data_IF_993185485649
#
_entry.id   IF_993185485649
#
_cell.length_a   1.000
_cell.length_b   1.000
_cell.length_c   1.000
_cell.angle_alpha   90.00
_cell.angle_beta   90.00
_cell.angle_gamma   90.00
#
_symmetry.space_group_name_H-M   'P 1'
#
loop_
_entity.id
_entity.type
_entity.pdbx_description
1 polymer ?
#
# COMPACT_ATOMS: atom_id res chain seq x y z
N UNK A 1 12.60 10.55 7.89
CA UNK A 1 11.28 10.61 8.93
C UNK A 1 11.95 9.21 9.80
N UNK A 2 11.78 9.14 10.86
CA UNK A 2 12.13 7.88 11.83
C UNK A 2 10.62 7.40 11.10
N UNK A 3 10.44 5.85 12.01
CA UNK A 3 9.23 5.18 11.97
C UNK A 3 8.11 5.66 12.40
N UNK A 4 8.00 6.45 13.66
CA UNK A 4 6.65 6.97 14.50
C UNK A 4 6.33 7.94 13.70
N UNK A 5 7.37 8.86 13.29
CA UNK A 5 7.00 10.32 12.55
C UNK A 5 6.53 9.68 10.84
N UNK A 6 6.61 8.83 10.67
CA UNK A 6 5.71 8.12 9.33
C UNK A 6 4.35 7.97 9.69
N UNK A 7 4.29 7.10 10.55
CA UNK A 7 2.90 6.71 10.92
C UNK A 7 2.18 8.05 11.38
N UNK A 8 2.92 9.12 12.22
CA UNK A 8 1.90 9.97 12.42
C UNK A 8 1.43 10.74 11.18
N UNK A 9 2.50 10.88 10.30
CA UNK A 9 2.21 11.54 8.85
C UNK A 9 0.68 10.79 8.28
N UNK A 10 0.80 9.57 8.73
CA UNK A 10 -0.13 8.89 7.51
C UNK A 10 -1.57 8.74 8.30
N UNK A 11 -1.48 9.12 10.11
CA UNK A 11 -2.89 9.23 10.36
C UNK A 11 -3.38 10.59 10.02
N UNK A 12 -2.39 11.44 10.04
CA UNK A 12 -2.79 12.82 9.45
C UNK A 12 -3.16 12.75 8.20
N UNK A 13 -2.59 11.90 7.34
CA UNK A 13 -3.07 12.56 5.83
C UNK A 13 -4.60 11.51 5.78
N UNK A 14 -4.92 10.63 6.45
CA UNK A 14 -6.33 9.50 6.53
C UNK A 14 -7.29 10.82 7.14
N UNK A 15 -7.19 11.35 8.23
CA UNK A 15 -7.61 12.34 9.16
C UNK A 15 -8.47 13.08 7.59
N UNK A 16 -7.68 13.88 7.19
CA UNK A 16 -7.78 14.66 6.11
C UNK A 16 -8.50 14.28 4.67
N UNK A 17 -8.33 12.87 4.65
CA UNK A 17 -9.15 12.10 3.71
C UNK A 17 -10.63 11.88 4.29
N UNK A 18 -10.61 11.75 5.27
CA UNK A 18 -11.76 11.51 5.95
C UNK A 18 -12.04 12.81 5.88
N UNK A 19 -12.15 13.97 5.75
CA UNK A 19 -13.06 15.56 6.09
C UNK A 19 -13.06 15.75 4.30
N UNK A 20 -13.16 14.86 3.73
CA UNK A 20 -13.83 15.11 2.43
C UNK A 20 -12.46 15.63 1.38
N UNK A 21 -11.59 15.37 1.83
CA UNK A 21 -10.42 15.72 0.61
C UNK A 21 -10.15 14.33 -0.07
N UNK A 22 -9.29 14.45 -1.31
CA UNK A 22 -8.61 13.61 -1.97
C UNK A 22 -6.67 13.81 -1.22
N UNK A 23 -6.22 12.54 -1.30
CA UNK A 23 -5.19 12.58 -0.77
C UNK A 23 -4.43 11.91 -1.61
N UNK A 24 -3.48 11.81 -2.52
CA UNK A 24 -2.47 10.86 -3.04
C UNK A 24 -0.78 11.10 -2.82
N UNK A 25 -0.88 10.18 -2.29
CA UNK A 25 0.59 9.82 -1.80
C UNK A 25 1.48 8.54 -2.43
N UNK A 26 2.80 8.71 -2.62
CA UNK A 26 3.95 8.20 -3.77
C UNK A 26 4.63 7.56 -2.38
N UNK A 27 3.97 5.56 -2.13
CA UNK A 27 5.02 4.85 -1.20
C UNK A 27 6.08 4.03 -1.45
N UNK A 28 6.88 3.58 -1.01
CA UNK A 28 7.70 2.37 -1.51
C UNK A 28 8.01 1.52 -0.47
N UNK A 29 6.92 1.69 0.93
CA UNK A 29 6.98 0.88 1.74
C UNK A 29 5.76 0.02 1.54
N UNK A 30 5.79 -1.31 1.08
CA UNK A 30 4.64 -1.80 0.53
C UNK A 30 3.57 -2.03 1.89
N UNK A 31 4.24 -2.76 2.85
CA UNK A 31 2.83 -3.03 4.05
C UNK A 31 2.07 -1.71 4.77
N UNK A 32 2.45 -0.62 4.22
CA UNK A 32 2.51 0.68 4.83
C UNK A 32 1.08 0.98 4.26
N UNK A 33 1.43 1.03 2.44
CA UNK A 33 0.44 0.87 1.51
C UNK A 33 -0.87 0.35 1.26
N UNK A 34 -0.58 -0.86 1.92
CA UNK A 34 -1.62 -1.94 1.73
C UNK A 34 -2.37 -1.55 3.11
N UNK A 35 -2.08 -0.84 4.34
CA UNK A 35 -2.31 -0.74 5.55
C UNK A 35 -3.64 0.34 5.31
N UNK A 36 -2.75 1.59 4.49
CA UNK A 36 -3.36 3.34 4.97
C UNK A 36 -3.90 3.28 3.44
N UNK A 37 -3.82 2.80 2.68
CA UNK A 37 -4.35 3.32 1.50
C UNK A 37 -6.04 2.80 1.11
N UNK A 38 -6.67 3.64 0.78
CA UNK A 38 -7.85 2.95 0.48
C UNK A 38 -8.04 2.42 -0.97
N UNK A 39 -7.11 3.12 -1.70
CA UNK A 39 -6.55 2.75 -3.32
C UNK A 39 -5.28 2.38 -3.51
N UNK A 40 -4.79 1.45 -4.24
CA UNK A 40 -3.48 1.60 -4.43
C UNK A 40 -3.87 1.31 -6.41
N UNK A 41 -2.86 2.51 -6.84
CA UNK A 41 -2.07 3.13 -7.98
C UNK A 41 -1.13 2.19 -7.99
N UNK A 42 -0.92 0.90 -8.53
CA UNK A 42 0.35 0.23 -9.00
C UNK A 42 0.80 0.36 -10.20
N UNK A 43 2.21 1.61 -10.12
CA UNK A 43 2.93 1.84 -11.43
C UNK A 43 4.24 1.18 -11.58
N UNK A 44 4.96 0.74 -12.93
CA UNK A 44 6.08 0.16 -13.24
C UNK A 44 5.88 0.07 -14.47
N UNK A 45 7.63 0.10 -15.04
CA UNK A 45 7.94 0.71 -16.64
C UNK A 45 7.36 1.95 -17.09
N UNK A 46 6.95 2.85 -16.21
CA UNK A 46 5.98 4.21 -16.79
C UNK A 46 4.86 4.15 -17.07
N UNK A 47 4.32 2.86 -16.36
CA UNK A 47 2.66 2.26 -16.98
C UNK A 47 1.59 1.93 -15.71
N UNK A 48 0.82 2.30 -15.92
CA UNK A 48 -0.27 1.97 -14.57
C UNK A 48 -0.63 0.35 -15.17
N UNK A 49 -0.39 -0.19 -13.97
CA UNK A 49 -0.01 -1.77 -13.91
C UNK A 49 -1.39 -2.56 -13.12
N UNK A 50 -2.35 -1.18 -12.25
CA UNK A 50 -3.47 -2.18 -11.82
C UNK A 50 -3.67 -0.53 -10.76
N UNK A 51 -5.13 -0.59 -10.48
CA UNK A 51 -5.53 0.55 -9.64
C UNK A 51 -7.10 -0.24 -9.16
N UNK A 52 -6.53 -0.73 -7.56
CA UNK A 52 -7.84 -0.95 -6.40
C UNK A 52 -7.80 -1.06 -5.36
N UNK A 53 -8.42 -1.34 -4.46
CA UNK A 53 -8.21 -1.53 -3.03
C UNK A 53 -7.21 -2.18 -2.90
N UNK A 54 -6.39 -2.60 -1.41
CA UNK A 54 -5.51 -3.28 -1.18
C UNK A 54 -5.81 -5.06 -1.52
N UNK A 55 -6.93 -5.33 -0.95
CA UNK A 55 -7.18 -6.62 -0.64
C UNK A 55 -7.94 -7.22 -2.71
N UNK A 56 -8.44 -6.66 -3.05
CA UNK A 56 -8.35 -6.83 -4.50
C UNK A 56 -6.84 -6.59 -5.27
N UNK A 57 -6.09 -5.88 -5.22
CA UNK A 57 -4.98 -5.90 -5.47
C UNK A 57 -4.08 -6.78 -5.99
N UNK A 58 -3.68 -6.83 -4.25
CA UNK A 58 -3.18 -8.49 -4.09
C UNK A 58 -3.52 -9.57 -4.76
N UNK A 59 -5.17 -9.77 -4.55
CA UNK A 59 -5.17 -10.97 -4.64
C UNK A 59 -5.22 -11.62 -6.29
N UNK A 60 -4.45 -10.65 -7.21
CA UNK A 60 -4.19 -10.34 -8.99
C UNK A 60 -2.81 -10.93 -8.79
N UNK A 61 -2.07 -10.88 -7.68
CA UNK A 61 -0.82 -11.57 -7.69
C UNK A 61 0.25 -10.07 -8.46
N UNK A 62 -0.51 -9.27 -8.74
CA UNK A 62 0.74 -8.04 -9.47
C UNK A 62 1.62 -7.32 -8.82
N UNK A 63 1.36 -7.08 -7.20
CA UNK A 63 1.93 -6.60 -6.40
C UNK A 63 3.68 -7.72 -6.26
N UNK A 64 2.96 -8.81 -5.98
CA UNK A 64 4.27 -9.63 -5.99
C UNK A 64 4.99 -10.02 -7.12
N UNK A 65 5.22 -9.84 -8.19
CA UNK A 65 5.47 -10.01 -10.14
C UNK A 65 6.46 -8.75 -9.92
N UNK A 66 5.39 -7.62 -9.76
CA UNK A 66 5.80 -6.35 -9.72
C UNK A 66 7.19 -6.27 -9.21
N UNK A 67 7.44 -6.49 -7.64
CA UNK A 67 8.43 -6.46 -6.84
C UNK A 67 9.24 -7.71 -6.58
N UNK A 68 8.50 -8.68 -7.05
CA UNK A 68 9.37 -10.15 -6.63
C UNK A 68 9.85 -10.43 -4.90
N UNK A 69 8.42 -10.13 -4.71
CA UNK A 69 7.98 -10.55 -3.08
C UNK A 69 6.77 -11.32 -2.74
N UNK A 70 6.92 -11.41 -1.87
CA UNK A 70 5.32 -12.16 -1.29
C UNK A 70 4.88 -11.57 -0.76
N UNK A 71 3.77 -10.66 -1.35
CA UNK A 71 2.89 -10.04 0.00
C UNK A 71 1.88 -11.20 0.63
N UNK A 72 1.83 -10.55 2.19
CA UNK A 72 1.11 -11.47 2.84
C UNK A 72 0.21 -10.77 3.55
N UNK A 73 -0.72 -11.35 4.45
CA UNK A 73 -1.65 -10.83 5.28
C UNK A 73 -1.51 -11.72 6.67
N UNK A 74 -1.72 -10.94 8.14
CA UNK A 74 -1.82 -11.95 8.96
C UNK A 74 -3.11 -12.36 9.57
N UNK A 75 -3.53 -13.09 10.10
CA UNK A 75 -5.02 -13.30 10.58
C UNK A 75 -5.67 -12.28 11.35
N UNK A 76 -4.88 -11.30 11.88
CA UNK A 76 -5.22 -9.91 12.62
C UNK A 76 -5.11 -8.54 11.30
N UNK A 77 -4.89 -9.12 10.28
CA UNK A 77 -4.86 -8.28 9.21
C UNK A 77 -3.86 -7.18 8.41
N UNK A 78 -3.00 -7.41 9.24
CA UNK A 78 -1.50 -6.66 9.20
C UNK A 78 -0.94 -7.32 7.56
N UNK A 79 -0.60 -6.46 7.23
CA UNK A 79 0.51 -6.76 6.45
C UNK A 79 2.19 -6.68 5.86
N UNK A 80 2.52 -7.68 5.54
CA UNK A 80 3.66 -7.89 5.42
C UNK A 80 4.15 -8.68 3.73
N UNK A 81 5.43 -8.31 4.11
CA UNK A 81 6.09 -9.23 2.56
C UNK A 81 7.25 -10.08 3.09
N UNK A 82 7.13 -11.08 2.50
CA UNK A 82 8.15 -12.39 2.72
C UNK A 82 8.93 -12.57 1.07
N UNK A 83 10.40 -12.31 1.07
CA UNK A 83 11.27 -12.84 0.06
C UNK A 83 10.60 -13.88 -0.45
N UNK A 84 10.57 -13.52 -1.91
CA UNK A 84 10.16 -14.77 -2.84
C UNK A 84 11.32 -16.14 -2.81
N UNK A 85 11.00 -17.35 -2.82
CA UNK A 85 11.65 -18.34 -2.85
C UNK A 85 11.68 -19.38 -2.12
#
# INVERSE_FOLDING_TARGET
LDVRAQFELLDLLRSVAAGGKAVVLVMHELPQAMQYADRIALLGGGRLLGCDTSTALAATGAVDRVFGVRLCRAPDGVWYVKAEG
#
